data_IF_003079670452
#
_entry.id   IF_003079670452
#
_cell.length_a   1.000
_cell.length_b   1.000
_cell.length_c   1.000
_cell.angle_alpha   90.00
_cell.angle_beta   90.00
_cell.angle_gamma   90.00
#
_symmetry.space_group_name_H-M   'P 1'
#
loop_
_entity.id
_entity.type
_entity.pdbx_description
1 polymer ?
#
# COMPACT_ATOMS: atom_id res chain seq x y z
N UNK A 1 -5.93 14.24 -35.54
CA UNK A 1 -6.21 15.37 -34.61
C UNK A 1 -7.05 15.14 -33.88
N UNK A 2 -7.97 14.60 -34.08
CA UNK A 2 -9.71 14.87 -33.31
C UNK A 2 -10.05 13.54 -32.28
N UNK A 3 -8.99 12.27 -33.02
CA UNK A 3 -9.07 11.01 -32.11
C UNK A 3 -7.77 11.33 -30.72
N UNK A 4 -6.91 11.68 -30.78
CA UNK A 4 -6.42 11.69 -29.79
C UNK A 4 -6.76 12.49 -28.30
N UNK A 5 -7.47 13.49 -28.81
CA UNK A 5 -8.41 14.33 -27.72
C UNK A 5 -9.27 13.12 -26.48
N UNK A 6 -10.11 12.77 -27.88
CA UNK A 6 -11.05 12.21 -26.88
C UNK A 6 -10.60 10.96 -26.25
N UNK A 7 -9.31 10.13 -26.73
CA UNK A 7 -8.96 9.03 -25.69
C UNK A 7 -8.62 9.24 -24.78
N UNK A 8 -7.41 10.70 -24.31
CA UNK A 8 -7.34 11.66 -23.02
C UNK A 8 -8.43 11.94 -22.18
N UNK A 9 -9.54 12.07 -22.92
CA UNK A 9 -10.47 12.80 -22.02
C UNK A 9 -11.44 11.48 -21.41
N UNK A 10 -11.52 10.28 -22.51
CA UNK A 10 -12.26 9.30 -21.44
C UNK A 10 -10.88 8.69 -20.65
N UNK A 11 -9.72 8.59 -20.53
CA UNK A 11 -9.08 8.06 -19.93
C UNK A 11 -8.97 8.55 -18.56
N UNK A 12 -9.28 10.05 -18.62
CA UNK A 12 -9.14 11.25 -17.41
C UNK A 12 -10.76 11.07 -16.83
N UNK A 13 -11.44 10.52 -17.65
CA UNK A 13 -12.80 10.15 -16.86
C UNK A 13 -12.78 8.83 -16.33
N UNK A 14 -12.19 8.37 -17.02
CA UNK A 14 -12.78 6.57 -16.21
C UNK A 14 -11.53 7.00 -14.92
N UNK A 15 -10.54 7.29 -15.08
CA UNK A 15 -9.63 7.64 -13.80
C UNK A 15 -10.50 8.49 -12.84
N UNK A 16 -11.00 9.54 -12.56
CA UNK A 16 -12.28 9.71 -11.94
C UNK A 16 -13.38 9.25 -11.63
N UNK A 17 -13.57 8.85 -12.13
CA UNK A 17 -14.70 7.79 -11.82
C UNK A 17 -14.36 6.34 -10.89
N UNK A 18 -12.82 5.92 -10.72
CA UNK A 18 -12.37 5.24 -10.41
C UNK A 18 -12.40 6.00 -8.90
N UNK A 19 -11.81 7.13 -8.87
CA UNK A 19 -11.17 7.88 -7.49
C UNK A 19 -13.03 8.19 -6.66
N UNK A 20 -13.72 8.62 -8.10
CA UNK A 20 -15.36 8.65 -6.76
C UNK A 20 -15.75 7.16 -6.48
N UNK A 21 -15.86 6.28 -6.51
CA UNK A 21 -15.50 5.18 -6.18
C UNK A 21 -15.45 4.86 -5.27
N UNK A 22 -14.31 4.96 -5.00
CA UNK A 22 -13.06 4.80 -4.16
C UNK A 22 -14.05 5.96 -2.49
N UNK A 23 -14.18 6.88 -2.92
CA UNK A 23 -14.30 7.88 -1.82
C UNK A 23 -15.88 7.52 -1.28
N UNK A 24 -16.65 6.85 -2.44
CA UNK A 24 -18.02 6.79 -1.73
C UNK A 24 -17.82 5.16 -0.66
N UNK A 25 -16.91 4.78 -1.12
CA UNK A 25 -16.58 3.34 -0.65
C UNK A 25 -16.02 3.67 0.99
N UNK A 26 -14.80 4.46 1.37
CA UNK A 26 -14.67 5.43 2.20
C UNK A 26 -15.03 6.19 2.86
N UNK A 27 -16.38 6.64 2.39
CA UNK A 27 -17.47 7.33 2.98
C UNK A 27 -18.52 6.80 3.82
N UNK A 28 -18.69 5.49 3.44
CA UNK A 28 -19.74 4.77 3.13
C UNK A 28 -19.33 3.82 4.96
N UNK A 29 -17.68 3.17 4.57
CA UNK A 29 -17.34 2.72 5.68
C UNK A 29 -17.00 3.76 7.23
N UNK A 30 -16.60 5.17 6.64
CA UNK A 30 -16.40 5.97 7.72
C UNK A 30 -17.74 6.43 8.65
N UNK A 31 -18.94 6.56 7.97
CA UNK A 31 -20.28 6.53 8.64
C UNK A 31 -20.42 5.69 9.80
N UNK A 32 -20.27 4.25 8.49
CA UNK A 32 -20.35 3.10 9.25
C UNK A 32 -19.23 2.69 10.61
N UNK A 33 -18.15 2.97 10.79
CA UNK A 33 -17.59 3.43 11.90
C UNK A 33 -17.82 4.45 12.97
N UNK A 34 -18.41 5.77 12.53
CA UNK A 34 -19.03 6.32 13.75
C UNK A 34 -20.26 5.86 14.32
N UNK A 35 -21.03 4.77 13.55
CA UNK A 35 -22.34 4.48 14.58
C UNK A 35 -21.29 3.16 15.06
N UNK A 36 -20.73 2.48 14.64
CA UNK A 36 -20.42 1.14 15.79
C UNK A 36 -19.16 1.19 16.63
N UNK A 37 -17.99 2.45 16.29
CA UNK A 37 -16.66 2.42 16.47
C UNK A 37 -16.40 1.21 16.25
N UNK A 38 -16.28 0.32 15.35
CA UNK A 38 -15.52 -0.94 14.88
C UNK A 38 -14.62 -0.62 14.32
N UNK A 39 -13.44 -0.39 14.23
CA UNK A 39 -11.91 0.10 13.58
C UNK A 39 -11.17 -0.63 12.96
N UNK A 40 -11.72 -2.24 13.39
CA UNK A 40 -11.26 -3.32 12.60
C UNK A 40 -12.11 -3.18 11.38
N UNK A 41 -13.65 -3.27 11.62
CA UNK A 41 -14.35 -3.20 10.00
C UNK A 41 -14.14 -2.17 9.24
N UNK A 42 -13.80 -1.12 9.88
CA UNK A 42 -13.30 0.24 8.98
C UNK A 42 -11.98 -0.05 8.25
N UNK A 43 -11.07 -0.73 8.92
CA UNK A 43 -9.65 -0.99 8.41
C UNK A 43 -9.76 -1.88 7.03
N UNK A 44 -10.62 -2.66 7.16
CA UNK A 44 -10.74 -4.06 6.26
C UNK A 44 -11.58 -3.52 5.21
N UNK A 45 -12.22 -2.61 5.23
CA UNK A 45 -13.09 -2.04 4.18
C UNK A 45 -12.58 -0.68 3.93
N UNK A 46 -11.62 -0.10 4.69
CA UNK A 46 -10.77 0.63 3.99
C UNK A 46 -9.22 0.16 2.85
N UNK A 47 -8.98 -1.45 3.63
CA UNK A 47 -8.08 -1.99 2.36
C UNK A 47 -8.70 -2.28 1.23
N UNK A 48 -10.16 -3.46 1.14
CA UNK A 48 -10.77 -3.06 0.35
C UNK A 48 -11.04 -2.32 -0.77
N UNK A 49 -11.60 -1.19 -0.04
CA UNK A 49 -11.72 0.10 -1.40
C UNK A 49 -10.14 0.66 -2.12
N UNK A 50 -9.55 0.62 -1.28
CA UNK A 50 -7.80 0.58 -1.71
C UNK A 50 -7.50 -0.56 -2.81
N UNK A 51 -7.73 -1.77 -2.24
CA UNK A 51 -7.73 -2.78 -3.47
C UNK A 51 -8.11 -2.55 -4.73
N UNK A 52 -9.37 -2.47 -4.34
CA UNK A 52 -10.61 -2.03 -5.58
C UNK A 52 -10.10 -0.70 -6.62
N UNK A 53 -10.17 -0.20 -6.06
CA UNK A 53 -8.93 1.27 -6.70
C UNK A 53 -7.98 0.76 -7.64
N UNK A 54 -6.91 0.41 -7.16
CA UNK A 54 -5.67 -0.36 -7.46
C UNK A 54 -6.14 -1.27 -8.63
N UNK A 55 -7.10 -2.16 -8.65
CA UNK A 55 -6.89 -3.28 -9.72
C UNK A 55 -7.97 -2.46 -10.78
N UNK A 56 -8.74 -1.45 -10.93
CA UNK A 56 -9.22 -0.69 -11.58
C UNK A 56 -8.63 0.17 -12.54
N UNK A 57 -7.39 0.66 -11.37
CA UNK A 57 -6.93 1.32 -12.42
C UNK A 57 -5.60 0.41 -13.43
N UNK A 58 -5.42 -1.20 -12.76
CA UNK A 58 -4.45 -1.88 -13.20
C UNK A 58 -5.24 -2.39 -14.71
N UNK A 59 -6.36 -2.63 -14.40
CA UNK A 59 -6.87 -2.90 -15.55
C UNK A 59 -7.31 -1.93 -16.58
N UNK A 60 -7.55 -0.72 -16.36
CA UNK A 60 -7.08 0.40 -17.27
C UNK A 60 -6.21 0.74 -18.27
N UNK A 61 -4.97 0.45 -17.36
CA UNK A 61 -3.64 0.60 -17.57
C UNK A 61 -3.13 -0.27 -18.59
N UNK A 62 -3.91 -1.60 -18.87
CA UNK A 62 -3.89 -2.89 -19.33
C UNK A 62 -4.98 -2.37 -20.62
N UNK A 63 -5.18 -2.00 -20.59
CA UNK A 63 -6.75 -1.82 -21.50
C UNK A 63 -5.75 -1.46 -23.01
N UNK A 64 -6.23 -1.99 -24.73
CA UNK A 64 -5.81 -1.96 -25.61
C UNK A 64 -6.24 -0.28 -26.02
N UNK A 65 -6.80 0.25 -25.90
CA UNK A 65 -7.55 1.36 -26.26
C UNK A 65 -6.88 2.42 -25.17
N UNK A 66 -6.33 2.62 -24.37
CA UNK A 66 -5.16 3.64 -23.81
C UNK A 66 -3.57 3.43 -24.23
N UNK A 67 -3.31 2.56 -25.06
CA UNK A 67 -1.97 2.18 -25.64
C UNK A 67 -1.26 3.73 -25.86
N UNK A 68 -1.66 5.01 -26.52
CA UNK A 68 -1.18 5.81 -27.02
C UNK A 68 -0.71 6.53 -25.27
N UNK A 69 -1.92 6.58 -24.56
CA UNK A 69 -1.78 7.24 -23.46
C UNK A 69 -0.20 6.41 -22.53
N UNK A 70 -0.56 5.58 -22.28
CA UNK A 70 0.36 4.59 -21.41
C UNK A 70 2.00 4.58 -21.98
N UNK A 71 1.82 4.33 -23.71
CA UNK A 71 3.22 4.62 -24.23
C UNK A 71 3.79 5.98 -24.41
N UNK A 72 2.99 7.29 -23.99
CA UNK A 72 3.61 8.40 -23.54
C UNK A 72 4.07 8.80 -22.41
N UNK A 73 3.46 8.18 -21.35
CA UNK A 73 3.73 7.83 -19.82
C UNK A 73 5.35 7.27 -20.00
N UNK A 74 5.25 5.90 -20.62
CA UNK A 74 6.25 4.67 -20.27
C UNK A 74 7.42 4.94 -21.07
N UNK A 75 7.75 6.61 -22.42
CA UNK A 75 8.72 6.51 -22.50
C UNK A 75 9.64 7.29 -21.64
N UNK A 76 10.95 6.91 -21.23
CA UNK A 76 11.60 7.70 -20.49
C UNK A 76 11.95 9.10 -20.84
N UNK A 77 11.95 9.90 -19.88
CA UNK A 77 12.57 11.44 -20.28
C UNK A 77 13.80 11.57 -20.38
N UNK A 78 14.44 12.84 -21.78
CA UNK A 78 15.84 12.32 -21.75
C UNK A 78 16.34 13.75 -21.15
N UNK A 79 17.30 13.60 -20.93
CA UNK A 79 18.07 14.94 -20.03
C UNK A 79 17.45 16.42 -20.90
N UNK A 80 17.48 16.24 -21.77
CA UNK A 80 16.85 17.15 -22.88
C UNK A 80 15.82 17.87 -23.00
N UNK A 81 14.66 16.86 -23.22
CA UNK A 81 13.16 16.81 -22.76
C UNK A 81 12.87 17.23 -21.37
N UNK A 82 13.29 16.87 -20.41
CA UNK A 82 13.41 17.23 -18.76
C UNK A 82 13.55 19.03 -18.73
N UNK A 83 14.47 19.03 -19.67
CA UNK A 83 15.27 20.56 -19.00
C UNK A 83 14.29 21.27 -19.99
N UNK A 84 13.28 21.35 -20.35
CA UNK A 84 12.07 22.29 -21.33
C UNK A 84 10.74 21.87 -21.03
N UNK A 85 10.71 20.63 -19.43
CA UNK A 85 9.69 20.72 -19.75
C UNK A 85 9.10 21.27 -18.09
N UNK A 86 8.03 21.31 -17.87
CA UNK A 86 7.81 22.23 -16.24
C UNK A 86 8.26 21.23 -15.40
N UNK A 87 8.71 21.58 -14.41
CA UNK A 87 8.77 20.60 -13.39
C UNK A 87 7.49 19.62 -12.91
N UNK A 88 6.31 20.09 -12.81
CA UNK A 88 5.48 20.01 -12.03
C UNK A 88 5.24 18.61 -13.34
N UNK A 89 5.24 18.61 -14.44
CA UNK A 89 4.96 17.48 -15.32
C UNK A 89 5.80 16.46 -15.91
N UNK A 90 6.96 16.88 -15.30
CA UNK A 90 8.20 15.95 -14.98
C UNK A 90 7.97 14.99 -13.66
N UNK A 91 7.64 15.95 -12.55
CA UNK A 91 7.33 14.86 -11.64
C UNK A 91 5.75 14.09 -11.87
N UNK A 92 4.56 14.30 -12.52
CA UNK A 92 3.88 13.52 -12.89
C UNK A 92 4.44 12.28 -14.03
N UNK A 93 5.23 12.54 -14.66
CA UNK A 93 5.35 11.45 -15.80
C UNK A 93 6.12 10.28 -14.78
N UNK A 94 7.03 10.97 -14.25
CA UNK A 94 8.17 10.56 -12.85
C UNK A 94 7.42 9.56 -12.51
N UNK A 95 5.68 10.10 -11.37
CA UNK A 95 5.54 9.30 -10.66
C UNK A 95 4.53 8.08 -11.20
N UNK A 96 4.09 8.72 -12.93
CA UNK A 96 3.62 7.50 -13.65
C UNK A 96 4.39 6.22 -14.15
N UNK A 97 5.27 6.53 -14.18
CA UNK A 97 6.35 5.66 -14.40
C UNK A 97 7.19 4.35 -13.17
N UNK A 98 7.07 5.21 -12.01
CA UNK A 98 7.61 4.52 -10.91
C UNK A 98 6.42 3.69 -10.36
N UNK A 99 4.71 4.02 -10.57
CA UNK A 99 3.63 3.56 -10.40
C UNK A 99 3.14 2.76 -11.21
N UNK A 100 3.28 2.78 -12.44
CA UNK A 100 2.40 1.86 -13.39
C UNK A 100 3.30 1.60 -14.55
N UNK A 101 4.60 1.25 -14.22
CA UNK A 101 5.09 0.69 -15.15
C UNK A 101 5.08 -0.76 -15.07
N UNK A 102 5.30 -1.61 -16.34
CA UNK A 102 5.44 -3.04 -16.06
C UNK A 102 5.93 -4.21 -15.26
N UNK A 103 6.91 -3.08 -14.76
CA UNK A 103 7.19 -4.12 -13.61
C UNK A 103 6.96 -3.90 -12.70
N UNK A 104 5.61 -3.10 -12.20
CA UNK A 104 4.64 -3.05 -11.34
C UNK A 104 3.73 -4.06 -10.94
N UNK A 105 3.98 -4.74 -12.16
CA UNK A 105 2.77 -6.57 -12.25
C UNK A 105 3.61 -7.52 -12.41
N UNK A 106 3.42 -7.90 -11.56
CA UNK A 106 3.74 -9.92 -11.49
C UNK A 106 3.67 -10.33 -12.85
N UNK A 107 4.24 -11.69 -12.91
CA UNK A 107 3.51 -12.74 -14.15
C UNK A 107 2.60 -13.67 -14.30
N UNK A 108 1.56 -12.23 -13.59
CA UNK A 108 -0.25 -13.10 -13.55
C UNK A 108 -0.90 -11.82 -13.60
N UNK A 109 -0.04 -10.42 -13.64
CA UNK A 109 -0.48 -9.35 -14.43
C UNK A 109 -1.49 -8.48 -12.96
N UNK A 110 -0.57 -8.99 -12.23
CA UNK A 110 -1.11 -8.59 -10.71
C UNK A 110 -0.41 -7.48 -10.42
N UNK A 111 -0.81 -6.07 -9.64
CA UNK A 111 0.23 -4.93 -9.51
C UNK A 111 0.76 -5.13 -8.11
N UNK A 112 2.16 -5.02 -7.68
CA UNK A 112 2.71 -5.04 -6.90
C UNK A 112 2.81 -3.82 -5.76
N UNK A 113 1.82 -3.87 -4.60
CA UNK A 113 1.64 -3.08 -3.85
C UNK A 113 2.64 -2.78 -2.95
N UNK A 114 3.24 -3.60 -2.31
CA UNK A 114 4.55 -3.51 -1.52
C UNK A 114 5.79 -2.55 -1.90
N UNK A 115 5.77 -2.70 -3.26
CA UNK A 115 6.90 -2.23 -4.25
C UNK A 115 5.97 -1.07 -4.41
N UNK A 116 5.11 -0.65 -4.81
CA UNK A 116 4.07 0.60 -4.93
C UNK A 116 4.51 1.68 -3.84
N UNK A 117 4.29 1.17 -2.35
CA UNK A 117 4.68 2.03 -1.14
C UNK A 117 5.86 2.35 -0.84
N UNK A 118 7.26 1.85 -1.36
CA UNK A 118 8.12 1.80 -1.60
C UNK A 118 8.31 2.98 -2.46
N UNK A 119 7.86 2.86 -3.68
CA UNK A 119 8.76 3.88 -4.97
C UNK A 119 7.98 5.05 -4.53
N UNK A 120 6.57 5.24 -3.99
CA UNK A 120 5.63 6.24 -3.13
C UNK A 120 6.60 7.35 -2.43
N UNK A 121 7.51 6.37 -1.38
CA UNK A 121 8.26 6.62 -0.24
C UNK A 121 9.61 7.33 -1.06
N UNK A 122 9.99 7.04 -2.34
CA UNK A 122 11.48 7.28 -3.16
C UNK A 122 10.79 8.54 -3.56
N UNK A 123 9.92 8.36 -4.48
CA UNK A 123 9.25 9.68 -4.62
C UNK A 123 9.05 10.59 -3.30
N UNK A 124 8.53 10.63 -2.87
CA UNK A 124 8.22 11.50 -1.64
C UNK A 124 9.62 12.24 -1.26
N UNK A 125 10.82 11.15 -0.87
CA UNK A 125 12.12 11.79 -0.84
C UNK A 125 12.76 12.56 -1.72
N UNK A 126 12.29 12.28 -3.17
CA UNK A 126 12.88 13.26 -4.11
C UNK A 126 12.72 14.15 -4.74
N UNK A 127 11.38 14.46 -5.11
CA UNK A 127 10.22 15.44 -4.45
C UNK A 127 9.39 16.34 -4.01
N UNK A 128 9.47 15.76 -2.41
CA UNK A 128 8.72 16.55 -0.91
C UNK A 128 7.70 15.87 -1.65
N UNK A 129 6.80 15.87 -0.30
CA UNK A 129 5.05 15.57 -0.01
C UNK A 129 4.39 16.59 -1.17
N UNK A 130 4.54 18.13 -1.17
CA UNK A 130 3.54 18.86 -1.89
C UNK A 130 3.54 18.66 -3.06
N UNK A 131 4.75 18.04 -3.86
CA UNK A 131 4.61 17.28 -4.89
C UNK A 131 4.10 16.15 -5.67
N UNK A 132 3.94 15.09 -4.40
CA UNK A 132 3.01 13.64 -4.32
C UNK A 132 1.48 14.32 -4.45
N UNK A 133 1.43 15.17 -3.30
CA UNK A 133 0.21 15.95 -2.85
C UNK A 133 -0.37 16.61 -4.40
N UNK A 134 0.26 17.56 -4.97
CA UNK A 134 -0.04 17.95 -6.78
C UNK A 134 -0.05 16.92 -7.37
N UNK A 135 0.68 15.76 -7.39
CA UNK A 135 0.39 15.14 -8.68
C UNK A 135 -0.86 13.87 -8.19
N UNK A 136 -1.55 13.58 -6.87
CA UNK A 136 -2.37 13.51 -6.65
C UNK A 136 -3.62 14.48 -7.03
N UNK A 137 -3.43 15.34 -6.62
CA UNK A 137 -4.89 16.39 -6.89
C UNK A 137 -4.75 16.74 -8.55
N UNK A 138 -3.65 16.65 -8.89
CA UNK A 138 -3.68 16.71 -10.66
C UNK A 138 -4.91 15.31 -10.99
N UNK A 139 -4.63 14.14 -10.45
CA UNK A 139 -4.86 12.73 -11.01
C UNK A 139 -6.46 12.80 -10.10
N UNK A 140 -7.25 14.13 -9.41
CA UNK A 140 -8.46 13.97 -8.82
C UNK A 140 -8.01 13.21 -7.74
N UNK A 141 -7.20 12.82 -7.20
CA UNK A 141 -7.23 11.90 -6.01
C UNK A 141 -7.52 13.01 -4.62
N UNK A 142 -6.98 14.34 -4.98
CA UNK A 142 -7.23 15.23 -3.92
C UNK A 142 -8.58 15.48 -3.29
N UNK A 143 -9.31 14.93 -2.15
CA UNK A 143 -10.29 14.79 -1.31
C UNK A 143 -10.28 15.21 -0.16
N UNK A 144 -11.73 16.11 0.62
CA UNK A 144 -11.59 15.99 1.81
C UNK A 144 -11.69 14.66 2.39
N UNK A 145 -10.58 14.04 3.35
CA UNK A 145 -10.43 12.66 3.96
C UNK A 145 -11.58 12.63 4.93
N UNK A 146 -12.17 11.76 5.27
CA UNK A 146 -12.93 11.57 6.55
C UNK A 146 -11.90 11.25 7.72
N UNK A 147 -12.02 11.93 8.76
CA UNK A 147 -11.38 12.05 10.34
C UNK A 147 -11.07 10.50 10.39
N UNK A 148 -11.67 9.29 10.33
CA UNK A 148 -11.82 7.83 10.36
C UNK A 148 -11.05 8.15 9.51
N UNK A 149 -10.41 7.86 8.49
CA UNK A 149 -9.24 7.65 7.30
C UNK A 149 -8.10 8.50 7.70
N UNK A 150 -8.08 9.39 8.02
CA UNK A 150 -7.10 10.00 8.84
C UNK A 150 -6.72 9.37 10.34
N UNK A 151 -7.31 9.09 10.81
CA UNK A 151 -7.42 8.61 12.27
C UNK A 151 -6.20 7.04 11.78
N UNK A 152 -6.95 6.64 10.77
CA UNK A 152 -6.18 5.15 10.53
C UNK A 152 -4.54 5.38 9.53
N UNK A 153 -4.43 6.21 9.09
CA UNK A 153 -3.54 6.81 8.30
C UNK A 153 -2.37 6.94 9.27
N UNK A 154 -2.80 8.05 10.56
CA UNK A 154 -2.02 8.07 11.32
C UNK A 154 -1.44 6.99 12.67
N UNK A 155 -2.42 6.09 12.84
CA UNK A 155 -2.27 4.85 13.13
C UNK A 155 -1.02 3.77 12.75
N UNK A 156 -1.30 3.82 11.26
CA UNK A 156 -0.29 3.28 10.64
C UNK A 156 1.29 3.40 10.58
N UNK A 157 1.54 4.74 10.70
CA UNK A 157 2.08 5.90 10.99
C UNK A 157 3.00 5.34 12.20
N UNK A 158 2.09 5.79 13.28
CA UNK A 158 2.89 5.14 14.40
C UNK A 158 3.01 3.56 14.94
N UNK A 159 2.34 2.71 14.11
CA UNK A 159 2.46 1.44 14.46
C UNK A 159 4.22 0.63 13.54
N UNK A 160 4.45 1.50 12.42
CA UNK A 160 5.64 1.51 11.40
C UNK A 160 6.40 0.56 12.56
N UNK A 161 6.74 1.47 13.83
CA UNK A 161 8.18 0.51 14.63
C UNK A 161 7.39 -0.48 14.94
N UNK A 162 6.66 -0.76 15.34
CA UNK A 162 5.80 -1.87 16.02
C UNK A 162 5.42 -2.87 14.94
N UNK A 163 5.73 -3.02 13.44
CA UNK A 163 5.59 -3.78 12.56
C UNK A 163 7.12 -4.17 11.92
N UNK A 164 7.58 -3.33 12.29
CA UNK A 164 9.50 -3.58 12.21
C UNK A 164 10.22 -4.80 12.87
N UNK A 165 9.79 -4.57 14.00
CA UNK A 165 10.60 -5.66 15.00
C UNK A 165 10.92 -7.01 14.13
N UNK A 166 9.25 -7.36 14.14
CA UNK A 166 9.36 -8.77 13.12
C UNK A 166 10.48 -8.89 12.14
N UNK A 167 11.22 -8.07 10.92
CA UNK A 167 11.71 -8.13 9.81
C UNK A 167 13.44 -7.95 10.83
N UNK A 168 13.44 -6.74 11.72
CA UNK A 168 14.44 -6.80 12.23
C UNK A 168 15.22 -7.81 13.05
N UNK A 169 14.24 -8.62 13.56
CA UNK A 169 14.32 -9.45 14.39
C UNK A 169 14.73 -10.97 13.46
N UNK A 170 13.99 -11.64 12.43
CA UNK A 170 14.36 -12.18 11.27
C UNK A 170 15.79 -11.85 10.80
N UNK A 171 16.01 -10.68 10.25
CA UNK A 171 17.43 -10.43 9.73
C UNK A 171 18.54 -11.11 10.53
N UNK A 172 18.52 -11.53 11.93
CA UNK A 172 19.58 -11.82 12.78
C UNK A 172 19.55 -13.23 12.80
N UNK A 173 18.80 -14.06 11.99
CA UNK A 173 18.69 -15.14 11.67
C UNK A 173 18.98 -15.52 9.93
N UNK A 174 19.48 -17.24 10.01
CA UNK A 174 19.71 -17.60 8.77
C UNK A 174 18.20 -17.39 7.94
N UNK A 175 18.64 -16.52 6.64
CA UNK A 175 17.52 -16.50 5.28
C UNK A 175 16.87 -18.22 5.05
N UNK A 176 15.41 -18.05 5.29
CA UNK A 176 14.71 -19.81 4.85
C UNK A 176 13.76 -19.85 6.35
N UNK A 177 14.64 -19.27 7.38
CA UNK A 177 13.89 -19.79 8.77
C UNK A 177 12.43 -18.74 9.15
N UNK A 178 12.24 -17.35 8.20
CA UNK A 178 10.90 -17.02 8.66
C UNK A 178 9.76 -17.71 7.86
N UNK A 179 10.29 -18.33 6.32
CA UNK A 179 9.51 -19.05 5.26
C UNK A 179 9.08 -19.89 5.98
N UNK A 180 10.29 -20.96 6.62
CA UNK A 180 9.42 -22.10 7.62
C UNK A 180 8.75 -21.79 8.79
N UNK A 181 9.00 -21.03 9.77
CA UNK A 181 7.88 -20.43 10.48
C UNK A 181 6.79 -19.80 9.88
N UNK A 182 6.58 -19.43 8.75
CA UNK A 182 5.27 -19.05 8.28
C UNK A 182 4.47 -20.30 7.98
N UNK A 183 5.08 -21.20 7.43
CA UNK A 183 5.01 -22.49 7.19
C UNK A 183 3.75 -22.91 8.42
N UNK A 184 4.88 -23.39 9.56
CA UNK A 184 4.44 -23.92 10.87
C UNK A 184 3.31 -23.65 10.95
N UNK A 185 3.03 -21.97 11.27
CA UNK A 185 2.22 -20.91 11.63
C UNK A 185 0.89 -21.59 10.96
N UNK A 186 0.91 -22.07 9.02
CA UNK A 186 0.09 -21.98 8.45
C UNK A 186 -0.71 -23.50 9.03
N UNK A 187 0.44 -24.13 9.15
CA UNK A 187 -0.28 -25.99 9.62
C UNK A 187 -0.86 -25.92 10.91
N UNK A 188 0.00 -24.83 11.57
CA UNK A 188 -1.06 -24.80 13.10
C UNK A 188 -2.54 -25.12 13.00
N UNK A 189 -2.93 -24.38 11.90
CA UNK A 189 -4.36 -24.36 11.66
C UNK A 189 -5.23 -25.61 11.21
N UNK A 190 -4.40 -26.62 10.56
CA UNK A 190 -4.70 -27.56 10.04
C UNK A 190 -4.53 -28.73 10.81
N UNK A 191 -3.60 -29.00 11.58
CA UNK A 191 -2.58 -29.89 12.38
C UNK A 191 -1.89 -29.16 13.13
N UNK A 192 -2.52 -29.01 14.65
CA UNK A 192 -1.49 -28.63 15.25
C UNK A 192 -0.51 -29.23 16.48
N UNK A 193 -0.34 -30.25 16.04
CA UNK A 193 0.43 -31.35 16.55
C UNK A 193 1.70 -31.90 16.23
N UNK A 194 1.31 -31.93 14.70
CA UNK A 194 2.38 -32.07 13.67
C UNK A 194 3.47 -30.91 13.71
N UNK A 195 2.76 -29.22 13.60
CA UNK A 195 2.77 -27.98 13.62
C UNK A 195 3.65 -28.46 14.62
N UNK A 196 3.36 -28.64 16.02
CA UNK A 196 4.52 -28.34 17.11
C UNK A 196 5.55 -29.13 17.23
N UNK A 197 5.46 -30.54 16.49
CA UNK A 197 6.60 -30.99 16.58
C UNK A 197 7.60 -30.75 15.64
N UNK A 198 7.03 -29.81 14.61
CA UNK A 198 7.72 -29.41 14.00
C UNK A 198 8.87 -28.38 13.95
N UNK A 199 8.03 -27.47 14.99
CA UNK A 199 8.52 -25.89 15.61
C UNK A 199 9.87 -26.58 16.45
N UNK A 200 9.71 -27.75 17.20
CA UNK A 200 10.46 -28.16 17.86
C UNK A 200 11.59 -28.52 17.11
N UNK A 201 11.75 -28.75 16.11
CA UNK A 201 13.20 -29.00 15.53
C UNK A 201 14.19 -28.15 15.02
N UNK A 202 13.32 -26.63 14.97
CA UNK A 202 13.50 -25.43 14.61
C UNK A 202 13.88 -24.14 16.19
N UNK A 203 14.70 -24.62 17.00
CA UNK A 203 15.00 -23.79 18.03
C UNK A 203 15.59 -22.53 17.87
N UNK A 204 15.83 -22.41 16.63
CA UNK A 204 16.17 -20.71 16.23
C UNK A 204 14.77 -19.66 15.90
N UNK A 205 13.92 -20.88 15.56
CA UNK A 205 12.60 -20.43 15.00
C UNK A 205 11.72 -19.76 16.28
N UNK A 206 11.83 -20.88 17.29
CA UNK A 206 11.25 -20.48 19.13
C UNK A 206 11.91 -19.52 19.49
N UNK A 207 13.01 -19.17 19.14
CA UNK A 207 14.15 -17.83 20.02
C UNK A 207 13.24 -16.68 19.67
N UNK A 208 13.52 -16.72 17.63
CA UNK A 208 13.10 -15.45 16.85
C UNK A 208 11.93 -15.34 17.66
N UNK A 209 10.68 -16.03 17.77
CA UNK A 209 9.20 -16.00 18.21
C UNK A 209 9.17 -14.94 19.39
N UNK A 210 9.71 -15.67 20.20
CA UNK A 210 9.63 -15.17 21.51
C UNK A 210 10.86 -13.74 21.62
N UNK A 211 11.83 -13.53 20.90
CA UNK A 211 12.22 -12.31 21.00
C UNK A 211 11.16 -11.12 20.14
N UNK A 212 10.44 -11.60 18.92
CA UNK A 212 9.45 -10.44 18.91
C UNK A 212 8.07 -10.27 19.52
N UNK A 213 7.56 -11.46 20.04
CA UNK A 213 7.04 -11.08 21.18
C UNK A 213 7.15 -10.42 22.37
N UNK A 214 8.60 -10.50 23.19
CA UNK A 214 8.83 -9.62 23.84
C UNK A 214 8.77 -8.48 23.86
N UNK A 215 9.57 -8.03 23.06
CA UNK A 215 9.84 -6.34 21.90
C UNK A 215 8.60 -6.10 21.57
N UNK A 216 7.63 -6.88 21.16
CA UNK A 216 6.13 -6.04 20.54
C UNK A 216 5.45 -5.83 21.58
N UNK A 217 5.90 -6.52 23.06
CA UNK A 217 5.40 -5.77 24.41
C UNK A 217 5.92 -5.33 24.87
N UNK A 218 7.33 -4.96 25.19
CA UNK A 218 7.85 -3.59 25.68
C UNK A 218 7.02 -2.41 25.24
N UNK A 219 7.08 -2.54 24.04
CA UNK A 219 7.00 -1.39 23.19
C UNK A 219 5.56 -0.75 23.03
N UNK A 220 4.74 -1.61 23.19
CA UNK A 220 2.99 -1.24 23.47
C UNK A 220 3.07 -1.31 24.61
N UNK A 221 4.02 -1.26 25.94
CA UNK A 221 3.98 -0.88 27.46
C UNK A 221 4.77 0.35 27.38
N UNK A 222 5.44 1.02 26.33
CA UNK A 222 6.19 2.22 26.99
C UNK A 222 5.73 3.02 25.61
N UNK A 223 4.58 2.65 24.56
CA UNK A 223 3.77 3.65 24.15
C UNK A 223 2.79 3.13 24.15
N UNK A 224 2.14 4.51 24.54
CA UNK A 224 0.55 4.84 24.29
C UNK A 224 -0.53 4.30 22.91
N UNK A 225 0.23 5.64 22.09
CA UNK A 225 -0.38 5.84 20.90
C UNK A 225 -0.40 4.31 20.30
N UNK A 226 1.16 3.63 20.51
CA UNK A 226 0.82 2.17 19.65
C UNK A 226 -0.45 1.50 20.47
N UNK A 227 -0.46 1.53 21.80
CA UNK A 227 -1.51 0.31 22.05
C UNK A 227 -3.09 0.99 22.06
N UNK A 228 -2.81 1.99 22.10
CA UNK A 228 -4.17 2.73 20.95
C UNK A 228 -4.83 2.36 19.79
N UNK A 229 -3.80 2.68 18.74
CA UNK A 229 -3.92 2.48 17.33
C UNK A 229 -4.18 1.01 17.44
N UNK A 230 -3.73 0.13 17.64
CA UNK A 230 -3.50 -1.33 17.74
C UNK A 230 -5.21 -1.61 18.08
N UNK A 231 -5.55 -1.35 19.40
CA UNK A 231 -6.85 -1.45 20.39
C UNK A 231 -8.00 -0.81 19.16
N UNK A 232 -7.91 0.61 18.47
CA UNK A 232 -8.45 0.91 17.88
C UNK A 232 -9.20 0.10 16.70
N UNK A 233 -7.69 -0.09 16.00
CA UNK A 233 -8.02 -0.79 14.48
C UNK A 233 -7.68 -2.12 14.37
N UNK A 234 -6.86 -2.99 15.20
CA UNK A 234 -6.21 -4.08 15.36
C UNK A 234 -7.12 -4.85 16.40
N UNK A 235 -7.79 -6.14 16.10
CA UNK A 235 -8.22 -7.14 17.20
C UNK A 235 -6.43 -8.02 17.04
N UNK A 236 -6.97 -7.97 18.47
CA UNK A 236 -5.73 -9.28 19.32
C UNK A 236 -6.57 -9.94 19.36
#
# INVERSE_FOLDING_TARGET
>A
ARGEGKVWDMWRKEGAAVEERYRQSIMTASREFSATNDGTTFREKADEASAIRRAMYSQRELSPEYAEVNQYFNQPLTAETTSRMNPRDVARREYYQLMYSPDMYDQFGNYRFEEADTREQSFVQRYGKEMLDYVEDYMGAKWDEPPALQSLKAAREVLQPYWAIERQVWLQFPQGLKQISDQIKIQERTDPLSAKRELFSYPQIVLARREIALRKRQLKAVSQDITNALNMFYRF
#
